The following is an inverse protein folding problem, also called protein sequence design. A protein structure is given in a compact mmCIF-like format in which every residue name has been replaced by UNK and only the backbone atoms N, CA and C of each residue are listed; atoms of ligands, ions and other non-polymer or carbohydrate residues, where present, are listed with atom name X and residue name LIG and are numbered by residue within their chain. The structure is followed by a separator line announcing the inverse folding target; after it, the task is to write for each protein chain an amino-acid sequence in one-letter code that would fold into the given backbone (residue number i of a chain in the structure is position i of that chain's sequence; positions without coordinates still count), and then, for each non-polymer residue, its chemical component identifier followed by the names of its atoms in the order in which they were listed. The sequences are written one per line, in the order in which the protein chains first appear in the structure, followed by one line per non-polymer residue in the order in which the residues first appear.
data_IF_439571974193
#
_entry.id   IF_439571974193
#
_cell.length_a   1.000
_cell.length_b   1.000
_cell.length_c   1.000
_cell.angle_alpha   90.00
_cell.angle_beta   90.00
_cell.angle_gamma   90.00
#
_symmetry.space_group_name_H-M   'P 1'
#
loop_
_entity.id
_entity.type
_entity.pdbx_description
1 polymer ?
#
# COMPACT_ATOMS: atom_id res chain seq x y z
N UNK A 1 -7.96 -13.33 9.83
CA UNK A 1 -7.12 -13.19 10.89
C UNK A 1 -6.03 -13.81 10.21
N UNK A 2 -4.55 -13.67 10.32
CA UNK A 2 -3.49 -14.33 10.39
C UNK A 2 -3.16 -15.49 9.11
N UNK A 3 -3.95 -14.61 7.98
CA UNK A 3 -3.73 -15.29 6.66
C UNK A 3 -2.50 -15.27 6.06
N UNK A 4 -1.81 -16.50 5.56
CA UNK A 4 -0.34 -16.90 5.83
C UNK A 4 -0.18 -16.59 3.60
N UNK A 5 -1.21 -17.53 2.98
CA UNK A 5 -1.44 -17.19 1.73
C UNK A 5 -2.87 -16.87 1.07
N UNK A 6 -3.01 -16.78 -0.19
CA UNK A 6 -3.77 -17.09 -1.00
C UNK A 6 -4.40 -15.64 -1.46
N UNK A 7 -5.49 -15.52 -1.94
CA UNK A 7 -6.51 -14.23 -2.58
C UNK A 7 -7.96 -14.14 -1.87
N UNK A 8 -7.90 -13.09 -1.63
CA UNK A 8 -9.67 -12.72 -0.75
C UNK A 8 -10.07 -11.61 -2.12
N UNK A 9 -11.20 -11.82 -2.77
CA UNK A 9 -12.24 -10.52 -3.26
C UNK A 9 -12.95 -10.68 -2.47
N UNK A 10 -13.74 -9.40 -2.16
CA UNK A 10 -15.14 -9.14 -1.71
C UNK A 10 -16.02 -7.51 -1.87
N UNK A 11 -16.79 -7.94 -2.87
CA UNK A 11 -17.70 -7.06 -3.14
C UNK A 11 -18.26 -6.40 -1.66
N UNK A 12 -18.42 -5.00 -1.26
CA UNK A 12 -18.92 -4.41 -0.80
C UNK A 12 -17.59 -3.81 0.67
N UNK A 13 -18.33 -3.83 1.51
CA UNK A 13 -17.84 -2.85 3.05
C UNK A 13 -18.07 -4.39 3.86
N UNK A 14 -16.53 -4.69 4.40
CA UNK A 14 -16.76 -5.36 5.13
C UNK A 14 -16.46 -4.87 6.89
N UNK A 15 -16.17 -5.84 7.48
CA UNK A 15 -16.42 -5.50 9.10
C UNK A 15 -15.08 -4.76 10.10
N UNK A 16 -15.18 -4.80 11.11
CA UNK A 16 -13.84 -4.14 12.17
C UNK A 16 -12.98 -5.04 11.90
N UNK A 17 -11.82 -4.93 11.98
CA UNK A 17 -10.76 -5.90 11.72
C UNK A 17 -10.30 -7.01 10.74
N UNK A 18 -10.54 -6.40 9.48
CA UNK A 18 -10.04 -6.98 8.59
C UNK A 18 -8.89 -7.02 7.90
N UNK A 19 -8.09 -8.26 7.69
CA UNK A 19 -6.53 -8.40 7.26
C UNK A 19 -6.08 -8.41 8.84
N UNK A 20 -6.67 -8.66 9.81
CA UNK A 20 -5.39 -8.38 10.95
C UNK A 20 -4.59 -9.61 11.43
N UNK A 21 -3.21 -9.43 11.25
CA UNK A 21 -2.23 -10.09 11.16
C UNK A 21 -2.10 -10.88 9.95
N UNK A 22 -2.24 -10.29 8.61
CA UNK A 22 -2.43 -10.74 7.43
C UNK A 22 -0.65 -10.68 7.11
N UNK A 23 0.33 -11.94 7.04
CA UNK A 23 1.26 -12.48 6.58
C UNK A 23 1.84 -12.50 5.35
N UNK A 24 0.91 -12.99 4.15
CA UNK A 24 0.90 -13.32 2.61
C UNK A 24 -0.22 -13.08 2.08
N UNK A 25 -1.23 -13.40 2.43
CA UNK A 25 -2.43 -12.97 1.75
C UNK A 25 -2.62 -12.06 0.74
N UNK A 26 -2.86 -11.74 -0.66
CA UNK A 26 -3.63 -10.57 -0.83
C UNK A 26 -5.33 -10.41 -1.03
N UNK A 27 -5.93 -9.67 -0.69
CA UNK A 27 -7.34 -9.27 -0.11
C UNK A 27 -7.37 -7.63 -0.91
N UNK A 28 -8.74 -7.76 -1.19
CA UNK A 28 -9.29 -6.52 -2.15
C UNK A 28 -10.54 -6.38 -1.58
N UNK A 29 -10.91 -5.12 -1.29
CA UNK A 29 -12.83 -5.22 -0.25
C UNK A 29 -12.81 -3.54 -0.82
N UNK A 30 -14.33 -2.88 -0.64
CA UNK A 30 -14.38 -2.09 -1.51
C UNK A 30 -15.05 -0.90 -0.09
N UNK A 31 -14.45 -1.46 1.26
CA UNK A 31 -15.03 -0.49 2.42
C UNK A 31 -14.19 -1.65 4.01
N UNK A 32 -13.50 -0.81 4.59
CA UNK A 32 -13.45 -1.59 6.11
C UNK A 32 -13.82 -0.39 7.12
N UNK A 33 -14.20 -1.65 7.77
CA UNK A 33 -14.24 -0.83 9.63
C UNK A 33 -13.43 -0.70 10.07
N UNK A 34 -13.23 0.24 11.93
CA UNK A 34 -12.40 0.11 12.47
C UNK A 34 -10.88 -0.74 12.45
N UNK A 35 -9.96 -0.67 12.86
CA UNK A 35 -8.44 -1.71 12.81
C UNK A 35 -8.37 -2.18 11.56
N UNK A 36 -8.89 -1.87 10.50
CA UNK A 36 -8.33 -2.75 9.23
C UNK A 36 -6.89 -3.02 8.89
N UNK A 37 -6.22 -4.13 8.82
CA UNK A 37 -4.59 -4.31 8.51
C UNK A 37 -3.83 -4.23 10.21
N UNK A 38 -4.51 -4.10 11.21
CA UNK A 38 -3.94 -4.15 12.55
C UNK A 38 -2.85 -5.53 12.52
N UNK A 39 -1.81 -5.07 13.19
CA UNK A 39 -0.61 -6.15 13.21
C UNK A 39 -0.13 -6.52 11.63
N UNK A 40 -0.09 -6.48 10.51
CA UNK A 40 -0.03 -6.68 9.84
C UNK A 40 1.21 -7.29 9.53
N UNK A 41 2.20 -8.16 8.71
CA UNK A 41 3.37 -8.32 8.72
C UNK A 41 3.76 -8.50 7.51
N UNK A 42 2.90 -9.01 6.31
CA UNK A 42 3.03 -9.03 5.21
C UNK A 42 1.69 -9.29 4.07
N UNK A 43 1.71 -9.33 2.84
CA UNK A 43 1.07 -9.81 1.91
C UNK A 43 0.34 -8.11 1.39
N UNK A 44 -0.54 -8.29 1.03
CA UNK A 44 -1.03 -7.13 0.29
C UNK A 44 -2.90 -7.41 0.78
N UNK A 45 -2.96 -5.75 0.67
CA UNK A 45 -4.40 -5.12 1.08
C UNK A 45 -5.33 -4.33 0.13
N UNK A 46 -6.02 -4.21 -0.36
CA UNK A 46 -6.42 -2.76 -1.31
C UNK A 46 -7.60 -2.70 -0.90
N UNK A 47 -7.90 -1.36 -0.63
CA UNK A 47 -9.60 -0.73 -0.13
C UNK A 47 -9.44 0.26 -1.22
N UNK A 48 -10.70 -0.12 -2.08
CA UNK A 48 -11.25 0.58 -3.16
C UNK A 48 -12.18 1.83 -2.46
N UNK A 49 -12.10 1.83 -1.23
CA UNK A 49 -13.32 3.04 -0.53
C UNK A 49 -13.07 3.41 1.09
N UNK A 50 -13.83 3.91 1.76
CA UNK A 50 -13.07 4.17 2.84
C UNK A 50 -12.42 3.29 4.14
N UNK A 51 -12.09 3.48 4.69
CA UNK A 51 -11.48 2.87 6.24
C UNK A 51 -12.70 3.55 7.57
N UNK A 52 -12.52 2.80 8.32
CA UNK A 52 -12.39 3.04 9.81
C UNK A 52 -11.57 3.77 10.63
N UNK A 53 -11.18 3.41 11.63
CA UNK A 53 -10.12 4.34 12.30
C UNK A 53 -9.26 3.24 12.99
N UNK A 54 -8.08 4.19 13.40
CA UNK A 54 -7.11 3.05 13.91
C UNK A 54 -6.50 2.32 12.61
N UNK A 55 -6.71 2.27 11.35
CA UNK A 55 -6.12 1.45 10.25
C UNK A 55 -4.55 1.65 10.36
N UNK A 56 -3.91 0.16 9.73
CA UNK A 56 -2.19 -0.28 9.97
C UNK A 56 -2.16 0.02 11.41
N UNK A 57 -2.67 0.30 12.58
CA UNK A 57 -2.22 0.09 13.82
C UNK A 57 -1.17 -1.24 14.40
N UNK A 58 0.02 -1.15 14.42
CA UNK A 58 1.19 -2.07 14.88
C UNK A 58 1.27 -2.78 13.39
N UNK A 59 1.29 -2.62 12.26
CA UNK A 59 1.30 -2.98 11.16
C UNK A 59 2.72 -2.43 10.96
N UNK A 60 3.36 -4.16 10.55
CA UNK A 60 5.43 -4.11 10.87
C UNK A 60 5.78 -4.61 9.20
N UNK A 61 4.59 -4.85 8.22
CA UNK A 61 5.20 -5.29 7.44
C UNK A 61 4.02 -5.56 6.38
N UNK A 62 4.26 -5.94 4.91
CA UNK A 62 3.37 -5.77 3.76
C UNK A 62 3.10 -4.28 3.15
N UNK A 63 1.61 -4.48 2.34
CA UNK A 63 1.72 -3.02 1.54
C UNK A 63 -0.39 -3.17 1.95
N UNK A 64 -0.39 -1.90 1.69
CA UNK A 64 -1.93 -1.73 2.09
C UNK A 64 -2.02 -0.47 1.15
N UNK A 65 -2.99 -0.40 0.36
CA UNK A 65 -3.31 0.92 -0.79
C UNK A 65 -4.87 0.78 -0.57
N UNK A 66 -5.16 2.22 -0.30
CA UNK A 66 -6.01 3.03 0.04
C UNK A 66 -6.59 3.91 -1.10
N UNK A 67 -7.78 3.92 -0.94
CA UNK A 67 -8.10 4.57 -1.88
C UNK A 67 -8.94 5.90 -1.15
N UNK A 68 -8.23 6.95 -1.25
CA UNK A 68 -8.20 8.36 -0.30
C UNK A 68 -9.09 9.35 -1.36
N UNK A 69 -10.28 8.71 -1.72
CA UNK A 69 -11.27 10.35 -2.86
C UNK A 69 -11.40 11.28 -2.03
N UNK A 70 -11.45 11.44 -0.23
CA UNK A 70 -11.53 12.88 0.02
C UNK A 70 -10.27 13.64 0.79
N UNK A 71 -9.51 12.62 0.71
CA UNK A 71 -7.90 13.35 1.43
C UNK A 71 -8.12 13.04 2.95
N UNK A 72 -9.18 12.35 3.85
CA UNK A 72 -9.07 12.17 4.89
C UNK A 72 -8.53 11.22 5.37
N UNK A 73 -7.97 10.25 5.54
CA UNK A 73 -7.22 8.82 5.12
C UNK A 73 -6.44 9.15 6.60
N UNK A 74 -5.52 9.73 6.35
CA UNK A 74 -3.87 10.16 7.03
C UNK A 74 -5.11 10.08 8.26
N UNK A 75 -6.14 10.85 8.73
CA UNK A 75 -6.80 11.17 9.78
C UNK A 75 -7.32 9.82 10.77
N UNK A 76 -7.27 8.55 10.05
CA UNK A 76 -8.21 7.58 9.85
C UNK A 76 -6.77 6.05 10.15
N UNK A 77 -5.82 6.75 9.65
CA UNK A 77 -4.56 5.92 9.98
C UNK A 77 -4.01 6.01 11.10
N UNK A 78 -2.88 5.04 11.36
CA UNK A 78 -2.91 5.11 12.80
C UNK A 78 -0.73 4.98 12.24
N UNK A 79 -0.30 6.30 12.04
CA UNK A 79 0.98 6.59 11.79
C UNK A 79 1.95 6.76 12.43
N UNK A 80 1.69 6.59 13.96
CA UNK A 80 2.93 5.79 14.60
C UNK A 80 4.34 5.16 14.00
N UNK A 81 3.68 3.82 13.02
CA UNK A 81 4.31 2.40 12.64
C UNK A 81 4.40 2.59 10.93
N UNK A 82 3.21 3.42 10.34
CA UNK A 82 3.48 3.49 9.09
C UNK A 82 3.88 5.03 8.54
N UNK A 83 4.49 4.89 6.75
CA UNK A 83 4.52 6.50 6.13
C UNK A 83 3.16 5.52 5.14
N UNK A 84 2.56 7.59 4.92
CA UNK A 84 1.72 7.01 3.83
C UNK A 84 2.59 7.73 2.32
N UNK A 85 2.19 7.27 1.28
CA UNK A 85 2.85 7.63 0.37
C UNK A 85 1.68 7.88 -0.77
N UNK A 86 1.94 8.54 -1.76
CA UNK A 86 1.39 8.13 -3.28
C UNK A 86 1.62 7.04 -3.98
N UNK A 87 0.80 6.54 -5.05
CA UNK A 87 1.25 5.42 -5.99
C UNK A 87 1.85 6.16 -6.62
N UNK A 88 2.90 6.66 -6.89
CA UNK A 88 4.00 6.76 -8.36
C UNK A 88 3.28 6.60 -9.53
N UNK A 89 3.61 7.53 -10.63
CA UNK A 89 3.52 7.30 -12.17
C UNK A 89 4.85 6.25 -12.64
N UNK A 90 4.46 5.31 -13.43
CA UNK A 90 5.71 4.62 -13.92
C UNK A 90 6.95 5.50 -14.63
N UNK A 91 6.28 6.50 -15.17
CA UNK A 91 7.42 7.77 -15.99
C UNK A 91 8.49 8.34 -15.11
N UNK A 92 7.33 8.93 -14.06
CA UNK A 92 8.25 9.79 -12.95
C UNK A 92 9.20 8.75 -12.05
N UNK A 93 9.66 7.50 -12.37
CA UNK A 93 10.25 6.51 -12.04
C UNK A 93 11.51 7.15 -13.05
N UNK A 94 11.61 6.96 -14.27
CA UNK A 94 11.96 6.97 -15.00
C UNK A 94 13.27 7.97 -15.15
N UNK A 95 12.32 9.48 -14.80
CA UNK A 95 13.30 10.60 -14.84
C UNK A 95 14.45 10.73 -13.56
N UNK A 96 13.79 10.12 -12.08
CA UNK A 96 14.45 10.17 -11.45
C UNK A 96 15.90 9.28 -11.57
N UNK A 97 15.50 8.07 -12.30
CA UNK A 97 16.93 7.33 -12.89
C UNK A 97 18.20 8.12 -13.65
N UNK A 98 17.47 9.33 -14.41
CA UNK A 98 18.54 9.64 -15.70
C UNK A 98 18.98 11.08 -14.51
N UNK A 99 18.43 11.58 -13.44
CA UNK A 99 19.07 12.63 -12.96
C UNK A 99 20.72 12.24 -11.59
N UNK A 100 20.67 11.26 -11.28
CA UNK A 100 21.21 10.43 -11.21
C UNK A 100 22.59 9.64 -11.67
N UNK A 101 23.02 10.05 -12.77
CA UNK A 101 23.79 9.56 -13.54
C UNK A 101 25.18 10.41 -13.36
N UNK A 102 25.82 10.60 -12.27
CA UNK A 102 26.94 11.52 -11.84
C UNK A 102 27.72 10.73 -10.55
N UNK A 103 27.96 9.62 -10.36
CA UNK A 103 29.29 9.01 -9.38
C UNK A 103 29.44 7.58 -9.42
N UNK A 104 29.97 7.39 -10.36
CA UNK A 104 30.58 5.67 -10.39
C UNK A 104 31.62 5.16 -8.72
N UNK A 105 30.77 5.37 -7.89
CA UNK A 105 31.68 4.43 -6.90
C UNK A 105 30.74 4.60 -5.36
N UNK A 106 30.05 3.51 -4.91
CA UNK A 106 29.47 3.13 -3.82
C UNK A 106 29.12 1.99 -3.93
N UNK A 107 29.91 0.92 -3.32
CA UNK A 107 29.77 -0.54 -3.32
C UNK A 107 28.16 -0.87 -2.88
N UNK A 108 27.15 -1.47 -3.36
CA UNK A 108 26.99 -2.72 -3.09
C UNK A 108 25.59 -2.39 -2.40
N UNK A 109 24.79 -1.38 -1.74
CA UNK A 109 23.34 -1.41 -1.67
C UNK A 109 22.30 -1.10 -2.24
N UNK A 110 21.73 -2.36 -2.66
CA UNK A 110 20.21 -2.35 -3.17
C UNK A 110 19.36 -1.89 -2.78
N UNK A 111 18.66 -0.62 -2.85
CA UNK A 111 17.76 -0.07 -2.48
C UNK A 111 16.39 -0.39 -2.05
N UNK A 112 16.29 -1.50 -1.43
CA UNK A 112 15.13 -2.71 -1.63
C UNK A 112 14.11 -1.83 -1.08
N UNK A 113 14.16 -0.59 -0.84
CA UNK A 113 12.48 -0.18 -0.64
C UNK A 113 12.03 0.88 -1.87
N UNK A 114 13.44 1.22 -3.15
CA UNK A 114 13.08 1.78 -4.45
C UNK A 114 12.26 0.52 -5.44
N UNK A 115 12.88 -0.26 -5.06
CA UNK A 115 12.42 -1.97 -5.77
C UNK A 115 10.92 -2.32 -5.42
N UNK A 116 10.87 -2.22 -4.07
CA UNK A 116 8.94 -2.40 -3.75
C UNK A 116 8.40 -1.25 -4.29
N UNK A 117 8.75 -0.20 -4.54
CA UNK A 117 7.64 0.90 -5.17
C UNK A 117 7.67 0.85 -7.03
N UNK A 118 8.22 0.37 -7.66
CA UNK A 118 9.04 0.12 -8.59
C UNK A 118 8.16 -0.07 -9.80
N UNK A 119 6.88 -1.36 -9.11
CA UNK A 119 5.90 -1.76 -9.86
C UNK A 119 4.77 -1.51 -9.78
N UNK A 120 4.36 -0.58 -8.29
CA UNK A 120 3.14 -0.21 -7.46
C UNK A 120 1.96 0.15 -8.63
N UNK A 121 1.90 0.71 -9.34
CA UNK A 121 1.16 1.07 -10.15
C UNK A 121 0.75 0.00 -11.38
N UNK A 122 1.61 -0.53 -11.22
CA UNK A 122 1.21 -2.01 -12.42
C UNK A 122 0.87 -3.16 -11.65
N UNK A 123 1.25 -3.30 -9.87
CA UNK A 123 0.63 -4.34 -9.33
C UNK A 123 -0.89 -3.95 -8.89
N UNK A 124 -1.29 -2.79 -8.38
CA UNK A 124 -2.22 -2.17 -7.95
C UNK A 124 -3.32 -2.63 -8.77
N UNK A 125 -2.90 -1.64 -10.50
CA UNK A 125 -4.26 -1.84 -11.79
C UNK A 125 -4.06 -3.48 -11.79
N UNK A 126 -3.42 -4.34 -11.67
CA UNK A 126 -3.60 -6.11 -11.91
C UNK A 126 -4.51 -6.24 -10.65
N UNK A 127 -4.39 -5.86 -9.18
CA UNK A 127 -4.98 -6.73 -8.62
C UNK A 127 -6.36 -6.04 -8.57
N UNK A 128 -6.45 -4.83 -9.10
CA UNK A 128 -7.97 -4.41 -9.18
C UNK A 128 -8.74 -4.50 -10.20
N UNK A 129 -7.87 -5.19 -11.67
CA UNK A 129 -8.71 -6.13 -12.43
C UNK A 129 -9.07 -6.99 -12.32
N UNK A 130 -8.45 -7.94 -11.21
CA UNK A 130 -9.02 -9.20 -10.80
C UNK A 130 -10.32 -9.30 -10.31
N UNK A 131 -10.08 -8.41 -9.34
CA UNK A 131 -11.28 -8.01 -8.07
C UNK A 131 -12.50 -7.85 -9.29
N UNK A 132 -12.22 -6.82 -10.46
CA UNK A 132 -13.70 -7.14 -10.73
C UNK A 132 -13.90 -7.75 -11.83
N UNK A 133 -13.37 -8.91 -12.27
CA UNK A 133 -12.88 -10.52 -13.00
C UNK A 133 -13.92 -11.27 -11.90
N UNK A 134 -13.45 -11.49 -10.91
CA UNK A 134 -14.32 -12.48 -9.66
C UNK A 134 -15.15 -11.73 -9.27
N UNK A 135 -15.62 -10.69 -8.93
CA UNK A 135 -16.42 -9.84 -8.08
C UNK A 135 -17.34 -9.03 -8.91
N UNK A 136 -17.14 -8.73 -10.20
CA UNK A 136 -18.26 -8.10 -11.11
C UNK A 136 -18.00 -6.59 -10.52
N UNK A 137 -17.15 -5.94 -9.61
CA UNK A 137 -17.14 -4.76 -8.94
C UNK A 137 -17.79 -3.57 -9.77
N UNK A 138 -18.95 -2.73 -10.05
CA UNK A 138 -18.75 -1.05 -10.06
C UNK A 138 -18.12 -0.14 -9.68
N UNK A 139 -17.40 -0.58 -8.71
CA UNK A 139 -16.40 0.58 -7.82
C UNK A 139 -15.58 0.06 -8.69
N UNK A 140 -14.66 -1.19 -8.65
CA UNK A 140 -13.28 -1.49 -9.82
C UNK A 140 -13.50 -1.25 -11.30
N UNK A 141 -14.64 -1.36 -11.30
CA UNK A 141 -14.97 -0.94 -13.33
C UNK A 141 -14.71 0.47 -12.96
N UNK A 142 -15.02 1.30 -12.24
CA UNK A 142 -15.11 3.08 -12.40
C UNK A 142 -14.23 3.34 -12.15
N UNK A 143 -12.75 2.56 -11.49
CA UNK A 143 -11.34 3.04 -10.98
C UNK A 143 -10.93 3.33 -11.97
N UNK A 144 -10.95 1.58 -12.66
CA UNK A 144 -9.98 1.39 -13.94
C UNK A 144 -10.62 1.82 -14.98
N UNK A 145 -11.79 2.21 -15.43
CA UNK A 145 -12.17 3.20 -16.76
C UNK A 145 -11.63 4.61 -16.60
N UNK A 146 -11.17 4.98 -15.51
CA UNK A 146 -10.81 6.65 -15.21
C UNK A 146 -9.35 6.28 -14.22
N UNK A 147 -8.45 5.26 -15.03
CA UNK A 147 -7.43 5.42 -13.72
C UNK A 147 -6.53 6.64 -13.70
N UNK A 148 -6.37 7.03 -14.59
CA UNK A 148 -5.21 8.80 -14.55
C UNK A 148 -5.97 9.58 -13.37
N UNK A 149 -7.05 9.56 -13.39
CA UNK A 149 -7.62 10.29 -12.36
C UNK A 149 -7.69 10.04 -10.76
N UNK A 150 -7.80 8.28 -10.65
CA UNK A 150 -7.54 7.13 -9.57
C UNK A 150 -6.32 7.10 -9.30
N UNK A 151 -5.43 6.88 -9.50
CA UNK A 151 -4.57 6.35 -9.52
C UNK A 151 -3.79 7.70 -8.35
N UNK A 152 -3.84 8.84 -8.63
CA UNK A 152 -2.93 9.89 -7.90
C UNK A 152 -3.81 9.72 -6.30
N UNK A 153 -5.36 9.27 -6.36
CA UNK A 153 -5.36 9.13 -4.53
C UNK A 153 -5.35 7.92 -4.20
N UNK A 154 -4.84 6.49 -4.42
CA UNK A 154 -4.95 6.17 -3.58
C UNK A 154 -3.23 6.54 -3.06
N UNK A 155 -3.14 6.30 -1.73
CA UNK A 155 -2.63 6.31 -1.11
C UNK A 155 -2.23 4.96 -0.52
N UNK A 156 -0.37 4.82 -0.28
CA UNK A 156 -0.01 2.89 -0.09
C UNK A 156 0.40 3.44 1.65
N UNK A 157 0.19 2.56 2.26
CA UNK A 157 0.84 2.48 3.79
C UNK A 157 1.84 1.14 3.88
N UNK A 158 3.15 1.91 3.66
CA UNK A 158 4.09 1.18 4.07
C UNK A 158 4.93 1.28 5.34
N UNK A 159 5.94 0.22 5.72
CA UNK A 159 6.47 0.41 6.80
C UNK A 159 7.79 0.35 6.28
N UNK A 160 8.66 1.40 6.08
CA UNK A 160 10.11 1.55 6.24
C UNK A 160 10.38 0.74 7.43
N UNK A 161 11.65 -0.09 7.03
CA UNK A 161 12.59 -0.99 8.14
C UNK A 161 13.34 0.60 8.51
N UNK A 162 13.29 1.56 9.15
CA UNK A 162 14.26 2.52 9.40
C UNK A 162 15.74 1.68 10.38
N UNK A 163 16.67 1.29 9.50
CA UNK A 163 17.46 0.99 10.48
C UNK A 163 18.35 2.36 10.39
N UNK A 164 17.79 2.60 11.81
CA UNK A 164 18.10 3.73 12.52
C UNK A 164 19.66 4.45 12.27
N UNK A 165 19.71 5.61 11.74
CA UNK A 165 21.01 6.04 12.58
C UNK A 165 21.33 6.39 13.49
N UNK A 166 21.63 5.28 14.60
CA UNK A 166 22.09 5.70 15.59
C UNK A 166 24.27 6.12 15.51
N UNK A 167 23.73 7.99 15.46
CA UNK A 167 25.51 8.55 15.25
C UNK A 167 25.33 8.39 16.99
N UNK A 168 26.62 7.07 16.91
CA UNK A 168 27.08 7.11 18.54
C UNK A 168 27.91 8.17 18.38
N UNK A 169 27.74 9.46 19.05
CA UNK A 169 28.53 10.35 19.26
C UNK A 169 29.47 10.01 20.29
N UNK A 170 30.36 9.40 20.28
CA UNK A 170 31.70 9.17 21.19
C UNK A 170 32.64 10.80 21.60
N UNK A 171 32.63 10.80 22.53
CA UNK A 171 33.03 12.12 23.22
C UNK A 171 33.98 10.97 24.02
#
# INVERSE_FOLDING_TARGET
YGAIDGECYLRGIVGERFAVRNSGATAVVEGVGDHGCEYMTGGIVVVLGKTGLNFAAGMSGGIAYVLDEDGTFKNRCNLAMVELEPVPEEDDLLESEHHHGGDLEHHGRVDISSDMTRYDEERLRNIISRHLKFTRSDVAKKILDDWDNFRPKFSISIRYLNFSKTSVSMS
#
